data_IF_662510610453
#
_entry.id   IF_662510610453
#
_cell.length_a   1.000
_cell.length_b   1.000
_cell.length_c   1.000
_cell.angle_alpha   90.00
_cell.angle_beta   90.00
_cell.angle_gamma   90.00
#
_symmetry.space_group_name_H-M   'P 1'
#
loop_
_entity.id
_entity.type
_entity.pdbx_description
1 polymer ?
#
# COMPACT_ATOMS: atom_id res chain seq x y z
N UNK A 1 14.66 -8.62 4.95
CA UNK A 1 13.89 -7.23 4.16
C UNK A 1 14.40 -6.80 3.01
N UNK A 2 14.31 -6.61 1.95
CA UNK A 2 14.66 -5.84 0.72
C UNK A 2 14.22 -4.68 0.39
N UNK A 3 14.59 -3.17 0.64
CA UNK A 3 15.17 -1.98 0.43
C UNK A 3 14.91 -1.68 -1.31
N UNK A 4 14.24 -0.79 -1.86
CA UNK A 4 14.15 0.12 -2.90
C UNK A 4 13.27 1.09 -2.98
N UNK A 5 14.49 1.81 -3.93
CA UNK A 5 13.30 3.27 -4.70
C UNK A 5 12.68 3.22 -5.43
N UNK A 6 11.18 3.29 -4.79
CA UNK A 6 10.27 3.93 -6.57
C UNK A 6 10.40 5.59 -6.50
N UNK A 7 10.48 5.80 -7.94
CA UNK A 7 10.66 7.07 -8.65
C UNK A 7 9.17 7.21 -9.14
N UNK A 8 8.53 8.12 -8.59
CA UNK A 8 7.39 8.72 -9.55
C UNK A 8 7.46 9.80 -10.47
N UNK A 9 6.62 9.77 -11.37
CA UNK A 9 6.21 11.02 -12.24
C UNK A 9 6.21 12.00 -11.85
N UNK A 10 6.54 13.46 -12.23
CA UNK A 10 6.09 14.62 -12.26
C UNK A 10 4.30 14.99 -12.03
N UNK A 11 3.98 14.12 -12.59
CA UNK A 11 2.29 14.50 -12.38
C UNK A 11 1.58 13.71 -11.29
N UNK A 12 2.76 12.91 -10.59
CA UNK A 12 1.91 12.00 -9.41
C UNK A 12 2.07 12.80 -8.29
N UNK A 13 2.51 14.34 -8.06
CA UNK A 13 2.68 14.84 -6.93
C UNK A 13 3.18 14.82 -5.88
N UNK A 14 4.44 13.29 -5.81
CA UNK A 14 4.64 12.76 -4.75
C UNK A 14 5.90 12.39 -4.79
N UNK A 15 6.93 12.41 -3.69
CA UNK A 15 8.08 12.24 -3.79
C UNK A 15 8.74 11.30 -3.77
N UNK A 16 9.70 10.84 -4.03
CA UNK A 16 10.28 9.16 -4.22
C UNK A 16 10.06 8.59 -3.03
N UNK A 17 9.61 7.42 -2.70
CA UNK A 17 9.81 6.29 -1.75
C UNK A 17 11.05 5.94 -1.38
N UNK A 18 10.85 5.22 -0.35
CA UNK A 18 11.40 4.07 0.04
C UNK A 18 10.79 2.94 0.74
N UNK A 19 10.27 1.98 -0.15
CA UNK A 19 9.47 0.34 -0.28
C UNK A 19 10.65 -0.40 0.71
N UNK A 20 9.95 -0.95 1.24
CA UNK A 20 11.03 -2.60 2.10
C UNK A 20 9.72 -3.83 1.73
N UNK A 21 10.23 -4.64 0.75
CA UNK A 21 9.43 -6.37 0.24
C UNK A 21 9.95 -6.94 2.02
N UNK A 22 9.02 -7.22 2.31
CA UNK A 22 9.70 -7.99 3.50
C UNK A 22 9.15 -10.01 2.56
N UNK A 23 9.89 -10.51 3.69
CA UNK A 23 9.81 -11.97 3.40
C UNK A 23 9.43 -12.67 4.32
N UNK A 24 8.75 -14.09 4.21
CA UNK A 24 7.73 -14.58 5.24
C UNK A 24 8.60 -14.33 6.76
N UNK A 25 9.77 -14.56 7.17
CA UNK A 25 10.41 -14.42 7.93
C UNK A 25 10.37 -13.04 8.87
N UNK A 26 10.66 -11.88 7.64
CA UNK A 26 10.89 -10.65 8.39
C UNK A 26 8.75 -10.40 8.50
N UNK A 27 8.10 -10.66 7.87
CA UNK A 27 6.81 -10.46 8.39
C UNK A 27 6.29 -10.90 9.38
N UNK A 28 6.71 -12.66 9.68
CA UNK A 28 6.10 -12.75 11.00
C UNK A 28 7.22 -11.95 12.17
N UNK A 29 8.19 -11.52 11.80
CA UNK A 29 8.71 -10.67 12.86
C UNK A 29 7.87 -9.62 13.13
N UNK A 30 7.51 -8.58 12.15
CA UNK A 30 6.80 -7.59 12.52
C UNK A 30 5.60 -7.66 12.66
N UNK A 31 5.11 -8.44 12.72
CA UNK A 31 3.55 -8.75 12.72
C UNK A 31 3.33 -9.44 14.61
N UNK A 32 4.52 -10.15 15.40
CA UNK A 32 4.17 -10.79 16.26
C UNK A 32 4.05 -10.38 17.62
N UNK A 33 4.50 -9.06 17.76
CA UNK A 33 2.71 -8.11 18.39
C UNK A 33 1.33 -8.04 18.27
N UNK A 34 1.15 -8.11 17.51
CA UNK A 34 -0.76 -8.28 16.60
C UNK A 34 -0.33 -7.09 15.33
N UNK A 35 -1.26 -7.13 14.80
CA UNK A 35 -1.75 -6.65 13.92
C UNK A 35 -3.18 -5.77 13.65
N UNK A 36 -3.42 -4.62 13.34
CA UNK A 36 -4.55 -4.00 13.15
C UNK A 36 -4.65 -3.98 11.64
N UNK A 37 -6.25 -4.48 11.05
CA UNK A 37 -6.38 -4.12 9.83
C UNK A 37 -7.51 -2.91 9.39
N UNK A 38 -6.67 -1.74 8.63
CA UNK A 38 -7.40 -1.12 8.52
C UNK A 38 -8.27 -1.15 7.14
N UNK A 39 -8.07 -1.33 6.30
CA UNK A 39 -9.10 -0.88 4.87
C UNK A 39 -8.41 -1.70 3.87
N UNK A 40 -9.43 -2.05 2.74
CA UNK A 40 -8.83 -2.87 1.63
C UNK A 40 -9.48 -2.18 0.38
N UNK A 41 -8.55 -2.32 -0.44
CA UNK A 41 -7.91 -1.51 -2.01
C UNK A 41 -8.32 -2.71 -3.16
N UNK A 42 -9.65 -2.57 -3.78
CA UNK A 42 -9.73 -3.40 -5.03
C UNK A 42 -9.49 -2.67 -6.21
N UNK A 43 -8.22 -3.53 -6.95
CA UNK A 43 -7.95 -2.73 -8.23
C UNK A 43 -7.46 -3.40 -9.81
N UNK A 44 -7.31 -2.72 -10.88
CA UNK A 44 -7.12 -3.93 -11.83
C UNK A 44 -6.09 -4.47 -12.34
N UNK A 45 -5.04 -3.90 -10.72
CA UNK A 45 -3.80 -4.41 -10.25
C UNK A 45 -3.24 -4.97 -9.21
N UNK A 46 -4.71 -5.65 -8.87
CA UNK A 46 -4.75 -6.87 -7.66
C UNK A 46 -5.36 -5.98 -6.35
N UNK A 47 -5.51 -7.06 -5.51
CA UNK A 47 -6.15 -6.37 -4.29
C UNK A 47 -5.02 -5.76 -3.11
N UNK A 48 -5.48 -5.03 -2.52
CA UNK A 48 -4.08 -4.59 -1.29
C UNK A 48 -5.16 -4.46 -0.01
N UNK A 49 -4.49 -4.65 1.21
CA UNK A 49 -4.98 -4.98 2.40
C UNK A 49 -3.97 -4.05 3.15
N UNK A 50 -4.59 -3.34 3.70
CA UNK A 50 -3.99 -2.42 4.25
C UNK A 50 -4.04 -2.46 6.13
N UNK A 51 -2.51 -2.21 6.57
CA UNK A 51 -2.73 -2.37 8.03
C UNK A 51 -1.48 -2.00 8.98
N UNK A 52 -1.83 -1.74 10.11
CA UNK A 52 -0.42 -1.43 11.26
C UNK A 52 -0.49 -2.78 11.98
N UNK A 53 1.34 -3.06 12.78
CA UNK A 53 1.25 -4.14 13.38
C UNK A 53 2.47 -3.76 14.23
N UNK A 54 2.86 -4.52 14.97
CA UNK A 54 3.62 -4.34 16.11
C UNK A 54 4.26 -5.16 16.71
N UNK A 55 5.70 -5.39 16.49
CA UNK A 55 6.86 -6.44 16.85
C UNK A 55 6.99 -6.72 18.20
N UNK A 56 7.72 -7.51 18.56
CA UNK A 56 7.85 -7.92 20.15
C UNK A 56 8.28 -7.02 21.16
N UNK A 57 8.85 -6.33 20.26
CA UNK A 57 9.95 -4.88 21.01
C UNK A 57 8.99 -3.90 21.25
N UNK A 58 7.51 -3.91 20.39
CA UNK A 58 7.13 -2.56 20.81
C UNK A 58 7.43 -1.51 19.45
N UNK A 59 7.82 -2.11 18.41
CA UNK A 59 8.14 -0.93 16.81
C UNK A 59 7.13 -1.67 15.94
N UNK A 60 6.79 0.00 15.60
CA UNK A 60 5.39 -0.08 14.32
C UNK A 60 5.77 -0.42 13.55
N UNK A 61 5.13 -1.08 12.58
CA UNK A 61 5.47 -1.13 11.38
C UNK A 61 3.86 -0.89 10.32
N UNK A 62 4.10 -0.67 9.36
CA UNK A 62 2.93 0.17 8.29
C UNK A 62 2.88 -0.84 6.89
N UNK A 63 2.03 -1.32 6.92
CA UNK A 63 2.24 -2.94 6.03
C UNK A 63 1.22 -2.73 4.80
N UNK A 64 1.00 -3.09 3.57
CA UNK A 64 0.38 -3.45 2.66
C UNK A 64 0.74 -4.92 1.99
N UNK A 65 -0.24 -6.00 2.52
CA UNK A 65 -0.50 -6.82 1.90
C UNK A 65 -1.12 -6.65 0.61
N UNK A 66 -0.36 -7.22 -0.80
CA UNK A 66 -0.74 -7.44 -1.80
C UNK A 66 -1.15 -9.17 -2.84
N UNK A 67 -2.50 -8.80 -3.50
CA UNK A 67 -2.60 -10.43 -3.73
C UNK A 67 -2.98 -10.07 -5.53
N UNK A 68 -1.55 -11.02 -6.47
CA UNK A 68 -2.45 -10.88 -7.86
C UNK A 68 -3.12 -12.08 -7.67
N UNK A 69 -4.77 -11.94 -9.19
CA UNK A 69 -5.16 -12.84 -9.51
C UNK A 69 -5.93 -13.18 -8.47
N UNK A 70 -6.77 -14.66 -8.60
CA UNK A 70 -7.78 -15.61 -7.18
C UNK A 70 -6.56 -16.01 -6.63
N UNK A 71 -5.85 -15.75 -6.53
CA UNK A 71 -4.31 -16.53 -5.01
C UNK A 71 -5.23 -16.29 -3.81
N UNK A 72 -4.94 -17.23 -2.62
CA UNK A 72 -5.14 -17.29 -1.58
C UNK A 72 -4.01 -16.56 -0.50
N UNK A 73 -3.30 -16.74 -0.95
CA UNK A 73 -1.52 -16.44 -0.52
C UNK A 73 -1.25 -14.93 -1.02
N UNK A 74 -0.69 -13.89 -0.45
CA UNK A 74 -0.33 -12.71 -0.46
C UNK A 74 0.62 -12.76 -1.50
N UNK A 75 0.79 -12.14 -2.70
CA UNK A 75 2.15 -11.65 -3.53
C UNK A 75 3.09 -11.00 -3.54
N UNK A 76 3.17 -10.29 -2.33
CA UNK A 76 4.28 -9.66 -1.57
C UNK A 76 3.36 -8.89 -0.25
N UNK A 77 4.64 -8.66 0.33
CA UNK A 77 4.22 -7.94 1.50
C UNK A 77 5.31 -6.58 1.61
N UNK A 78 4.54 -5.49 1.63
CA UNK A 78 5.64 -4.23 1.53
C UNK A 78 5.21 -3.34 2.88
N UNK A 79 6.49 -2.74 3.31
CA UNK A 79 6.60 -1.92 4.32
C UNK A 79 7.09 -0.51 3.94
N UNK A 80 6.48 0.57 4.37
CA UNK A 80 6.06 1.79 4.58
C UNK A 80 7.11 2.91 5.72
N UNK A 81 7.68 3.78 5.61
CA UNK A 81 7.36 5.07 6.33
C UNK A 81 6.28 5.22 6.77
N UNK A 82 5.67 5.66 8.08
CA UNK A 82 4.62 6.60 8.55
C UNK A 82 4.22 7.89 7.64
N UNK A 83 4.62 8.42 6.91
CA UNK A 83 4.55 9.36 6.27
C UNK A 83 3.67 9.17 5.02
N UNK A 84 4.25 8.36 4.68
CA UNK A 84 3.78 7.75 3.10
C UNK A 84 2.74 6.71 3.23
N UNK A 85 2.66 5.87 4.08
CA UNK A 85 1.39 5.24 4.60
C UNK A 85 0.19 6.28 4.83
N UNK A 86 0.47 6.95 5.83
CA UNK A 86 -0.23 8.31 6.05
C UNK A 86 -1.02 8.89 4.90
N UNK A 87 -0.06 9.10 3.76
CA UNK A 87 -0.52 9.64 2.85
C UNK A 87 -1.76 8.37 1.80
N UNK A 88 -1.37 7.40 1.68
CA UNK A 88 -2.34 6.48 0.92
C UNK A 88 -3.85 6.62 2.28
N UNK A 89 -3.52 6.26 3.33
CA UNK A 89 -4.46 6.39 3.81
C UNK A 89 -5.15 7.77 4.06
N UNK A 90 -5.05 8.94 3.89
CA UNK A 90 -5.71 10.24 3.43
C UNK A 90 -6.37 10.34 2.24
N UNK A 91 -5.58 9.48 0.79
CA UNK A 91 -6.31 9.17 -0.23
C UNK A 91 -7.28 8.70 -0.14
N UNK A 92 -7.46 7.59 0.38
CA UNK A 92 -8.68 6.81 0.89
C UNK A 92 -9.64 7.24 1.18
N UNK A 93 -9.50 7.96 2.39
CA UNK A 93 -10.46 8.66 3.44
C UNK A 93 -10.77 9.96 2.51
N UNK A 94 -9.95 10.39 1.87
CA UNK A 94 -10.47 11.26 0.87
C UNK A 94 -11.81 11.10 -0.16
N UNK A 95 -11.29 10.11 -0.49
CA UNK A 95 -12.58 9.64 -1.65
C UNK A 95 -13.49 9.03 -0.88
N UNK A 96 -13.32 8.60 0.33
CA UNK A 96 -15.26 8.02 0.87
C UNK A 96 -15.61 9.22 1.59
N UNK A 97 -15.11 10.26 1.45
CA UNK A 97 -15.60 11.72 1.89
C UNK A 97 -16.50 12.19 1.15
N UNK A 98 -15.73 12.50 -0.25
CA UNK A 98 -16.44 13.88 -1.03
C UNK A 98 -17.18 12.44 -2.62
N UNK A 99 -16.67 11.34 -2.38
CA UNK A 99 -17.12 10.51 -3.61
C UNK A 99 -18.94 10.21 -3.00
N UNK A 100 -19.39 10.39 -2.40
CA UNK A 100 -20.74 10.71 -1.92
C UNK A 100 -21.28 11.82 -2.41
N UNK A 101 -20.63 13.10 -2.48
CA UNK A 101 -20.95 14.40 -2.86
C UNK A 101 -21.35 14.59 -4.38
N UNK A 102 -20.67 14.15 -5.17
CA UNK A 102 -20.54 13.68 -6.57
C UNK A 102 -21.92 13.10 -7.54
N UNK A 103 -22.27 13.25 -7.90
CA UNK A 103 -23.31 13.28 -8.95
C UNK A 103 -22.47 12.26 -10.35
N UNK A 104 -22.53 10.96 -9.67
CA UNK A 104 -22.38 9.65 -10.92
C UNK A 104 -22.07 9.83 -12.59
N UNK A 105 -21.52 11.17 -13.23
CA UNK A 105 -21.40 11.15 -14.60
C UNK A 105 -20.18 11.04 -15.16
N UNK A 106 -19.01 11.61 -14.49
CA UNK A 106 -17.41 11.52 -15.23
C UNK A 106 -16.72 10.45 -13.97
N UNK A 107 -15.73 9.29 -14.80
CA UNK A 107 -15.10 8.67 -14.20
C UNK A 107 -13.74 9.94 -14.65
N UNK A 108 -13.55 10.67 -13.05
CA UNK A 108 -12.89 11.74 -12.84
C UNK A 108 -11.91 11.26 -11.94
N UNK A 109 -10.70 11.40 -12.61
CA UNK A 109 -9.29 10.68 -11.63
C UNK A 109 -9.28 11.34 -10.72
N UNK A 110 -9.94 10.69 -9.38
CA UNK A 110 -10.18 11.06 -8.20
C UNK A 110 -9.39 10.64 -7.20
N UNK A 111 -9.22 10.84 -5.79
CA UNK A 111 -8.54 10.14 -4.55
C UNK A 111 -7.99 9.05 -4.45
N UNK A 112 -8.81 7.72 -4.70
CA UNK A 112 -8.53 6.56 -4.69
C UNK A 112 -8.10 6.16 -5.87
N UNK A 113 -8.31 6.64 -7.48
CA UNK A 113 -7.55 6.59 -8.59
C UNK A 113 -6.01 6.87 -8.46
N UNK A 114 -5.25 8.10 -7.71
CA UNK A 114 -4.55 8.09 -7.59
C UNK A 114 -3.95 7.06 -6.75
N UNK A 115 -4.32 6.77 -5.37
CA UNK A 115 -3.91 5.74 -4.91
C UNK A 115 -3.77 4.46 -5.38
N UNK A 116 -4.56 4.34 -6.42
CA UNK A 116 -4.34 2.86 -6.97
C UNK A 116 -2.88 2.79 -8.25
N UNK A 117 -3.03 3.94 -8.50
CA UNK A 117 -1.59 4.82 -9.64
C UNK A 117 -0.34 4.42 -8.75
N UNK A 118 -0.55 5.19 -7.37
CA UNK A 118 1.11 4.73 -6.69
C UNK A 118 0.94 3.49 -6.73
N UNK A 119 0.80 2.63 -6.16
CA UNK A 119 0.49 1.11 -5.91
C UNK A 119 0.93 0.72 -6.93
N UNK A 120 0.52 0.99 -8.08
CA UNK A 120 0.76 0.07 -9.20
C UNK A 120 2.47 0.68 -9.37
N UNK A 121 2.69 1.50 -9.58
CA UNK A 121 4.49 2.10 -9.71
C UNK A 121 5.25 1.15 -8.44
N UNK A 122 4.62 1.06 -6.85
CA UNK A 122 5.30 0.21 -6.04
C UNK A 122 5.43 -1.43 -6.66
N UNK A 123 4.39 -1.82 -6.87
CA UNK A 123 4.12 -3.29 -7.29
C UNK A 123 4.89 -3.49 -8.66
N UNK A 124 5.53 -2.55 -9.37
CA UNK A 124 5.97 -2.61 -10.49
C UNK A 124 7.96 -2.73 -10.35
N UNK A 125 8.10 -1.63 -9.60
CA UNK A 125 9.13 -2.16 -8.71
C UNK A 125 9.57 -3.21 -7.70
N UNK A 126 8.40 -3.37 -6.92
CA UNK A 126 8.89 -4.58 -6.47
C UNK A 126 8.84 -5.78 -7.14
N UNK A 127 8.36 -5.88 -8.08
CA UNK A 127 8.73 -7.27 -9.05
C UNK A 127 10.15 -7.42 -9.53
N UNK A 128 10.86 -6.39 -9.20
CA UNK A 128 12.31 -6.29 -9.72
C UNK A 128 13.17 -6.61 -8.61
N UNK A 129 12.74 -6.92 -7.18
CA UNK A 129 13.24 -7.15 -5.95
C UNK A 129 12.81 -8.80 -5.79
N UNK A 130 13.77 -9.26 -5.30
CA UNK A 130 13.67 -10.52 -4.91
C UNK A 130 12.83 -10.77 -3.41
N UNK A 131 12.58 -12.02 -2.80
CA UNK A 131 12.20 -11.49 -1.78
C UNK A 131 13.11 -12.26 -0.71
#
# INVERSE_FOLDING_TARGET
>A
MNSFSVEFHKEDQTDAMTVQKLSEEDFHTATEGGTRHLFELDTNVGFFVFFDAEDKAGKEWYLILHYEEEQEDPSACYSFELKDFYQFTALYLNDLEFNEETNEEEEEYGPVHHLAHLLFHIVEEGKKVQE
#
